data_IF_057283542018
#
_entry.id   IF_057283542018
#
_cell.length_a   1.000
_cell.length_b   1.000
_cell.length_c   1.000
_cell.angle_alpha   90.00
_cell.angle_beta   90.00
_cell.angle_gamma   90.00
#
_symmetry.space_group_name_H-M   'P 1'
#
loop_
_entity.id
_entity.type
_entity.pdbx_description
1 polymer ?
#
# COMPACT_ATOMS: atom_id res chain seq x y z
N UNK A 1 29.84 -21.87 -51.14
CA UNK A 1 29.21 -22.36 -49.71
C UNK A 1 27.91 -22.42 -50.14
N UNK A 2 27.36 -23.57 -49.43
CA UNK A 2 25.75 -24.61 -49.40
C UNK A 2 25.00 -23.03 -49.23
N UNK A 3 24.96 -22.55 -50.07
CA UNK A 3 23.31 -21.54 -50.04
C UNK A 3 22.31 -22.13 -49.73
N UNK A 4 21.93 -23.06 -50.52
CA UNK A 4 20.39 -24.08 -50.12
C UNK A 4 20.28 -24.04 -48.87
N UNK A 5 21.60 -24.50 -48.05
CA UNK A 5 21.32 -25.60 -47.03
C UNK A 5 21.22 -24.66 -45.74
N UNK A 6 21.83 -23.42 -46.04
CA UNK A 6 21.69 -22.04 -45.06
C UNK A 6 20.15 -21.46 -45.31
N UNK A 7 19.75 -21.49 -46.47
CA UNK A 7 18.33 -20.93 -46.80
C UNK A 7 16.91 -22.05 -45.56
N UNK A 8 17.38 -23.17 -45.87
CA UNK A 8 16.72 -24.42 -45.60
C UNK A 8 16.67 -24.16 -43.92
N UNK A 9 17.96 -24.26 -43.40
CA UNK A 9 18.23 -24.33 -41.77
C UNK A 9 17.41 -22.83 -41.33
N UNK A 10 17.23 -21.56 -42.17
CA UNK A 10 17.00 -20.20 -41.80
C UNK A 10 15.35 -20.04 -41.62
N UNK A 11 14.71 -21.01 -42.97
CA UNK A 11 13.35 -21.41 -42.82
C UNK A 11 12.81 -22.23 -41.70
N UNK A 12 13.07 -23.35 -41.37
CA UNK A 12 13.23 -24.25 -40.30
C UNK A 12 13.29 -23.68 -38.56
N UNK A 13 13.99 -22.43 -38.69
CA UNK A 13 14.37 -21.53 -37.99
C UNK A 13 12.99 -20.09 -37.46
N UNK A 14 12.66 -19.66 -38.67
CA UNK A 14 11.34 -18.92 -38.67
C UNK A 14 9.62 -19.90 -38.46
N UNK A 15 9.79 -20.96 -39.33
CA UNK A 15 8.72 -22.06 -38.42
C UNK A 15 8.83 -22.41 -37.30
N UNK A 16 10.08 -22.98 -36.75
CA UNK A 16 9.65 -22.86 -35.11
C UNK A 16 9.82 -21.51 -33.98
N UNK A 17 9.79 -20.75 -34.79
CA UNK A 17 10.00 -19.15 -33.78
C UNK A 17 8.50 -18.74 -33.91
N UNK A 18 7.77 -19.09 -35.14
CA UNK A 18 5.84 -18.73 -35.22
C UNK A 18 5.51 -19.52 -34.36
N UNK A 19 5.60 -21.36 -34.28
CA UNK A 19 5.17 -21.85 -33.82
C UNK A 19 5.34 -21.45 -32.08
N UNK A 20 7.03 -21.67 -32.10
CA UNK A 20 6.63 -21.04 -30.44
C UNK A 20 5.07 -20.22 -30.17
N UNK A 21 5.54 -18.48 -30.61
CA UNK A 21 4.86 -17.28 -30.47
C UNK A 21 3.37 -17.58 -30.58
N UNK A 22 2.49 -18.45 -31.89
CA UNK A 22 1.58 -19.12 -31.53
C UNK A 22 1.41 -19.40 -29.85
N UNK A 23 1.74 -20.83 -29.77
CA UNK A 23 1.42 -21.08 -28.30
C UNK A 23 1.41 -20.51 -27.29
N UNK A 24 2.75 -19.25 -27.14
CA UNK A 24 2.14 -18.33 -26.34
C UNK A 24 1.05 -17.24 -26.37
N UNK A 25 0.49 -17.46 -27.23
CA UNK A 25 -0.15 -15.74 -27.47
C UNK A 25 -1.75 -17.25 -27.24
N UNK A 26 -1.59 -18.53 -27.71
CA UNK A 26 -2.87 -19.31 -27.67
C UNK A 26 -3.05 -19.30 -25.85
N UNK A 27 -1.90 -19.46 -25.54
CA UNK A 27 -1.91 -19.89 -23.75
C UNK A 27 -2.42 -18.31 -23.22
N UNK A 28 -1.73 -17.41 -23.07
CA UNK A 28 -2.43 -15.92 -22.88
C UNK A 28 -4.00 -15.80 -23.31
N UNK A 29 -4.74 -16.42 -24.14
CA UNK A 29 -5.81 -16.36 -24.88
C UNK A 29 -6.89 -17.40 -24.02
N UNK A 30 -5.82 -17.99 -23.30
CA UNK A 30 -6.60 -19.25 -22.92
C UNK A 30 -6.88 -18.76 -21.27
N UNK A 31 -5.69 -18.62 -20.36
CA UNK A 31 -5.39 -18.58 -18.80
C UNK A 31 -5.25 -16.84 -18.79
N UNK A 32 -5.18 -16.23 -19.14
CA UNK A 32 -5.21 -14.89 -18.95
C UNK A 32 -3.33 -14.19 -19.42
N UNK A 33 -3.66 -13.13 -19.31
CA UNK A 33 -2.33 -11.97 -20.21
C UNK A 33 -1.28 -12.36 -18.86
N UNK A 34 -1.51 -12.49 -17.66
CA UNK A 34 -0.29 -12.83 -16.54
C UNK A 34 0.02 -14.31 -16.32
N UNK A 35 -0.23 -15.01 -17.55
CA UNK A 35 0.08 -16.40 -16.94
C UNK A 35 1.85 -16.83 -17.13
N UNK A 36 2.09 -17.76 -16.23
CA UNK A 36 3.55 -18.39 -15.86
C UNK A 36 3.98 -18.67 -17.01
N UNK A 37 4.44 -18.58 -18.12
CA UNK A 37 4.64 -19.21 -19.55
C UNK A 37 5.79 -20.77 -19.04
N UNK A 38 5.67 -22.16 -18.58
CA UNK A 38 6.29 -23.18 -18.33
C UNK A 38 6.67 -23.89 -20.44
N UNK A 39 7.90 -24.14 -19.99
CA UNK A 39 8.50 -24.74 -21.19
C UNK A 39 7.65 -26.28 -21.70
N UNK A 40 6.90 -27.06 -20.26
CA UNK A 40 6.40 -28.34 -20.61
C UNK A 40 5.29 -27.63 -21.52
N UNK A 41 4.20 -26.67 -21.11
CA UNK A 41 2.72 -26.06 -21.88
C UNK A 41 3.22 -25.94 -23.22
N UNK A 42 4.53 -25.08 -23.70
CA UNK A 42 5.11 -24.78 -25.04
C UNK A 42 5.44 -26.39 -25.85
N UNK A 43 6.11 -26.94 -25.54
CA UNK A 43 6.48 -28.32 -25.80
C UNK A 43 5.41 -29.13 -26.41
N UNK A 44 4.21 -29.04 -25.15
CA UNK A 44 2.97 -29.78 -25.63
C UNK A 44 2.34 -29.48 -26.72
N UNK A 45 2.02 -27.95 -26.63
CA UNK A 45 1.53 -26.95 -27.85
C UNK A 45 2.17 -26.59 -29.26
N UNK A 46 3.29 -26.79 -29.71
CA UNK A 46 3.96 -26.91 -30.60
C UNK A 46 4.70 -28.53 -31.29
N UNK A 47 5.07 -29.12 -30.25
CA UNK A 47 5.49 -30.69 -30.65
C UNK A 47 6.89 -30.50 -31.27
N UNK A 48 7.80 -29.30 -30.27
CA UNK A 48 8.91 -29.13 -30.49
C UNK A 48 9.71 -29.81 -29.21
N UNK A 49 11.30 -30.51 -29.89
CA UNK A 49 11.72 -31.53 -28.66
C UNK A 49 11.98 -30.36 -27.61
N UNK A 50 12.45 -31.06 -26.38
CA UNK A 50 12.88 -30.06 -25.49
C UNK A 50 14.09 -29.24 -25.79
N UNK A 51 15.24 -30.15 -26.15
CA UNK A 51 16.48 -29.72 -26.90
C UNK A 51 16.31 -28.29 -28.15
N UNK A 52 15.30 -28.32 -28.18
CA UNK A 52 14.78 -27.21 -29.64
C UNK A 52 14.50 -26.23 -28.86
N UNK A 53 13.65 -25.91 -27.89
CA UNK A 53 13.03 -24.78 -27.30
C UNK A 53 14.35 -24.35 -26.43
N UNK A 54 15.09 -24.95 -25.75
CA UNK A 54 16.22 -24.42 -25.10
C UNK A 54 17.19 -23.67 -25.99
N UNK A 55 16.73 -23.62 -27.35
CA UNK A 55 18.34 -23.13 -28.55
C UNK A 55 18.14 -21.40 -27.77
N UNK A 56 18.82 -20.80 -28.30
CA UNK A 56 18.94 -19.19 -27.70
C UNK A 56 17.85 -18.65 -28.88
N UNK A 57 17.72 -18.52 -30.03
CA UNK A 57 16.46 -17.91 -30.60
C UNK A 57 15.08 -18.24 -30.28
N UNK A 58 14.57 -19.35 -29.41
CA UNK A 58 13.76 -20.15 -29.06
C UNK A 58 13.30 -19.21 -27.99
N UNK A 59 14.28 -19.60 -27.01
CA UNK A 59 14.43 -19.26 -25.41
C UNK A 59 14.13 -17.97 -25.39
N UNK A 60 14.68 -16.79 -26.07
CA UNK A 60 14.56 -15.13 -25.83
C UNK A 60 13.24 -15.02 -26.13
N UNK A 61 12.09 -16.13 -26.84
CA UNK A 61 11.12 -15.52 -26.72
C UNK A 61 10.28 -15.75 -25.94
N UNK A 62 10.02 -17.25 -24.71
CA UNK A 62 9.49 -17.70 -23.62
C UNK A 62 9.94 -17.05 -22.26
N UNK A 63 11.15 -17.64 -22.27
CA UNK A 63 11.97 -17.35 -21.01
C UNK A 63 12.09 -15.76 -20.62
N UNK A 64 11.61 -15.05 -19.66
CA UNK A 64 11.53 -13.75 -19.66
C UNK A 64 12.65 -13.67 -18.55
N UNK A 65 13.31 -14.43 -17.99
CA UNK A 65 14.45 -14.15 -17.09
C UNK A 65 15.33 -14.72 -17.59
N UNK A 66 15.56 -15.60 -19.38
CA UNK A 66 16.63 -15.22 -19.66
C UNK A 66 17.36 -14.28 -20.74
N UNK A 67 18.79 -13.97 -19.75
CA UNK A 67 19.69 -13.13 -19.92
C UNK A 67 20.58 -13.27 -21.08
N UNK A 68 20.70 -13.03 -22.56
CA UNK A 68 21.82 -13.68 -23.20
C UNK A 68 22.97 -13.53 -23.00
N UNK A 69 23.58 -14.29 -23.75
CA UNK A 69 25.36 -14.20 -23.51
C UNK A 69 25.63 -13.16 -23.28
N UNK A 70 26.05 -12.02 -22.31
CA UNK A 70 26.45 -10.48 -21.99
C UNK A 70 27.76 -10.31 -23.03
N UNK A 71 26.88 -9.14 -24.03
CA UNK A 71 27.66 -8.21 -24.54
C UNK A 71 28.74 -7.37 -23.02
N UNK A 72 29.86 -7.76 -23.27
CA UNK A 72 30.41 -7.44 -21.75
C UNK A 72 30.64 -5.47 -21.50
N UNK A 73 30.06 -5.27 -22.76
CA UNK A 73 30.17 -3.07 -23.02
C UNK A 73 28.73 -2.66 -22.73
N UNK A 74 27.54 -2.76 -22.93
CA UNK A 74 26.05 -2.61 -22.64
C UNK A 74 25.75 -2.70 -21.01
N UNK A 75 26.47 -3.81 -20.68
CA UNK A 75 25.87 -4.20 -18.87
C UNK A 75 26.82 -3.27 -17.56
N UNK A 76 27.86 -2.32 -17.81
CA UNK A 76 28.06 -1.44 -17.20
C UNK A 76 27.44 -0.25 -17.13
N UNK A 77 27.12 0.33 -18.37
CA UNK A 77 26.34 1.63 -17.98
C UNK A 77 24.85 1.55 -17.41
N UNK A 78 24.31 0.26 -17.72
CA UNK A 78 22.73 -0.34 -17.10
C UNK A 78 23.16 -0.44 -15.78
N UNK A 79 24.40 -0.95 -15.49
CA UNK A 79 24.01 -0.98 -13.77
C UNK A 79 24.51 0.13 -13.26
N UNK A 80 25.31 0.82 -13.84
CA UNK A 80 25.28 2.43 -13.10
C UNK A 80 24.26 3.33 -13.29
N UNK A 81 23.35 3.27 -14.32
CA UNK A 81 21.98 3.93 -14.08
C UNK A 81 21.43 3.12 -13.41
N UNK A 82 21.15 1.58 -13.10
CA UNK A 82 20.64 1.18 -12.10
C UNK A 82 21.06 1.26 -10.56
N UNK A 83 21.99 1.26 -10.20
CA UNK A 83 22.46 1.74 -9.16
C UNK A 83 22.33 3.14 -9.03
N UNK A 84 22.55 4.05 -9.34
CA UNK A 84 21.82 5.74 -9.28
C UNK A 84 20.35 5.51 -8.63
N UNK A 85 19.58 4.74 -9.82
CA UNK A 85 18.38 4.58 -9.53
C UNK A 85 18.04 4.29 -7.90
N UNK A 86 18.79 3.27 -7.02
CA UNK A 86 18.73 2.42 -6.02
C UNK A 86 18.87 3.57 -5.17
N UNK A 87 19.86 4.23 -5.18
CA UNK A 87 20.69 5.11 -4.61
C UNK A 87 19.37 6.60 -4.57
N UNK A 88 18.78 6.84 -5.21
CA UNK A 88 17.77 7.95 -5.39
C UNK A 88 16.50 7.09 -4.35
N UNK A 89 16.29 6.03 -4.53
CA UNK A 89 15.05 5.28 -4.16
C UNK A 89 15.38 5.02 -2.43
N UNK A 90 16.68 4.90 -2.30
CA UNK A 90 17.53 4.76 -0.61
C UNK A 90 17.11 6.11 -0.37
N UNK A 91 17.13 7.35 -0.87
CA UNK A 91 16.88 8.66 -0.50
C UNK A 91 15.54 8.69 -0.15
N UNK A 92 14.70 8.14 -1.18
CA UNK A 92 13.79 9.11 -0.56
C UNK A 92 13.04 8.25 0.16
N UNK A 93 13.21 7.11 0.53
CA UNK A 93 12.42 5.82 1.72
C UNK A 93 13.12 6.72 2.96
N UNK A 94 14.29 6.86 3.42
CA UNK A 94 14.87 7.31 4.18
C UNK A 94 13.88 8.73 4.50
N UNK A 95 13.64 9.67 3.87
CA UNK A 95 12.79 10.95 4.03
C UNK A 95 11.71 10.56 4.43
N UNK A 96 10.85 9.89 3.46
CA UNK A 96 9.71 9.18 4.09
C UNK A 96 9.71 8.76 5.47
N UNK A 97 10.23 8.04 5.40
CA UNK A 97 10.80 7.24 7.08
C UNK A 97 10.74 8.78 8.34
N UNK A 98 11.50 9.51 7.96
CA UNK A 98 11.65 10.48 8.55
C UNK A 98 10.59 11.70 9.07
N UNK A 99 9.56 11.78 7.91
CA UNK A 99 8.52 12.27 7.92
C UNK A 99 7.46 11.55 8.65
N UNK A 100 7.09 10.16 8.98
CA UNK A 100 6.27 9.01 9.06
C UNK A 100 6.53 8.84 10.94
N UNK A 101 8.06 9.36 11.22
CA UNK A 101 8.26 9.14 12.61
C UNK A 101 7.89 10.99 13.33
N UNK A 102 7.87 11.72 12.75
CA UNK A 102 7.44 12.95 12.81
C UNK A 102 6.35 13.22 12.94
N UNK A 103 5.24 12.36 12.15
CA UNK A 103 3.58 12.47 12.13
C UNK A 103 3.44 11.40 13.56
N UNK A 104 4.02 10.36 14.13
CA UNK A 104 3.56 9.15 14.41
C UNK A 104 3.83 10.22 15.93
N UNK A 105 4.84 10.81 16.18
CA UNK A 105 5.48 11.81 17.48
C UNK A 105 4.39 12.60 17.74
N UNK A 106 3.94 13.39 16.79
CA UNK A 106 2.40 14.68 17.06
C UNK A 106 1.12 13.57 17.10
N UNK A 107 0.98 12.77 16.75
CA UNK A 107 0.04 11.74 16.97
C UNK A 107 -0.27 11.27 18.31
N UNK A 108 0.58 11.14 18.61
CA UNK A 108 0.86 10.63 20.55
C UNK A 108 1.06 11.31 21.54
N UNK A 109 1.94 12.67 20.80
CA UNK A 109 1.60 13.89 21.81
C UNK A 109 -0.26 14.49 21.75
N UNK A 110 -0.51 14.48 20.97
CA UNK A 110 -2.40 14.71 20.56
C UNK A 110 -3.19 13.62 20.99
N UNK A 111 -3.25 12.94 21.25
CA UNK A 111 -3.53 11.69 21.61
C UNK A 111 -3.69 12.04 23.35
N UNK A 112 -2.30 12.15 23.87
CA UNK A 112 -2.23 12.11 25.14
C UNK A 112 -2.96 13.33 25.66
N UNK A 113 -2.64 14.69 24.92
CA UNK A 113 -3.39 15.74 25.05
C UNK A 113 -5.27 15.63 25.41
N UNK A 114 -5.70 14.88 24.17
CA UNK A 114 -6.99 14.41 24.14
C UNK A 114 -7.15 14.29 25.74
N UNK A 115 -6.91 12.40 25.83
CA UNK A 115 -6.95 11.75 27.27
C UNK A 115 -6.69 12.61 28.46
N UNK A 116 -6.05 13.73 28.07
CA UNK A 116 -5.66 14.60 29.51
C UNK A 116 -7.14 15.41 29.48
N UNK A 117 -7.48 16.01 28.69
CA UNK A 117 -8.59 17.02 28.45
C UNK A 117 -9.82 16.43 28.81
N UNK A 118 -10.51 14.88 28.02
CA UNK A 118 -11.54 14.08 28.12
C UNK A 118 -11.65 13.54 29.71
N UNK A 119 -10.32 13.63 30.87
CA UNK A 119 -10.70 13.48 31.84
C UNK A 119 -10.45 14.73 32.54
N UNK A 120 -10.17 16.11 32.25
CA UNK A 120 -10.36 17.17 32.87
C UNK A 120 -12.06 17.53 32.85
N UNK A 121 -12.72 17.67 31.47
CA UNK A 121 -14.10 17.59 31.16
C UNK A 121 -14.93 16.66 32.07
N UNK A 122 -14.39 15.25 32.18
CA UNK A 122 -15.28 14.34 32.85
C UNK A 122 -15.86 15.22 34.63
N UNK A 123 -14.50 15.50 35.28
CA UNK A 123 -14.13 16.05 36.55
C UNK A 123 -15.16 17.08 36.56
N UNK A 124 -15.14 17.92 35.78
CA UNK A 124 -15.96 19.61 35.29
C UNK A 124 -17.28 19.03 35.38
N UNK A 125 -17.94 18.22 34.99
CA UNK A 125 -19.36 17.87 34.60
C UNK A 125 -19.80 17.40 35.50
N UNK A 126 -18.70 16.66 36.19
CA UNK A 126 -19.59 16.20 37.73
C UNK A 126 -19.69 17.58 38.67
N UNK A 127 -18.57 18.14 39.04
CA UNK A 127 -18.52 19.18 40.07
C UNK A 127 -19.57 20.30 39.50
N UNK A 128 -19.85 19.97 38.63
CA UNK A 128 -21.00 21.24 37.69
C UNK A 128 -22.30 20.70 38.11
N UNK A 129 -22.34 19.35 38.09
CA UNK A 129 -23.80 18.50 38.85
C UNK A 129 -24.17 18.59 40.10
N UNK A 130 -22.82 18.73 40.88
CA UNK A 130 -23.09 18.62 42.21
C UNK A 130 -23.19 19.89 42.60
N UNK A 131 -22.56 20.87 42.20
CA UNK A 131 -22.86 22.33 42.30
C UNK A 131 -24.80 23.01 42.16
N UNK A 132 -24.81 22.12 40.96
CA UNK A 132 -26.36 22.10 40.58
C UNK A 132 -27.12 21.82 41.21
N UNK A 133 -27.16 20.91 41.95
CA UNK A 133 -27.83 20.19 43.32
C UNK A 133 -28.02 20.68 44.59
N UNK A 134 -26.85 21.08 44.76
CA UNK A 134 -26.12 21.85 45.93
C UNK A 134 -26.96 23.42 45.98
N UNK A 135 -27.55 23.82 44.85
CA UNK A 135 -28.04 25.24 44.68
C UNK A 135 -29.53 25.05 44.38
N UNK A 136 -30.08 23.50 43.93
CA UNK A 136 -31.35 23.27 43.97
C UNK A 136 -31.82 23.61 45.34
N UNK A 137 -30.99 22.66 46.09
CA UNK A 137 -31.34 22.31 47.74
C UNK A 137 -31.51 23.87 48.48
N UNK A 138 -30.72 24.52 48.14
CA UNK A 138 -30.19 26.06 48.74
C UNK A 138 -31.31 26.83 48.38
N UNK A 139 -31.82 27.11 47.13
CA UNK A 139 -33.08 28.02 46.70
C UNK A 139 -34.41 27.17 47.01
N UNK A 140 -34.36 25.98 47.40
CA UNK A 140 -35.88 25.15 47.93
C UNK A 140 -35.59 25.69 49.54
N UNK A 141 -34.72 25.73 50.16
CA UNK A 141 -34.75 25.91 51.71
C UNK A 141 -35.05 27.32 51.68
N UNK A 142 -34.55 28.72 50.84
CA UNK A 142 -34.65 29.99 50.74
C UNK A 142 -36.14 30.39 50.14
N UNK A 143 -36.84 29.49 49.36
CA UNK A 143 -38.19 29.42 48.93
C UNK A 143 -39.51 28.82 50.46
N UNK A 144 -38.88 27.84 50.84
CA UNK A 144 -39.58 27.90 52.01
C UNK A 144 -39.66 28.55 53.16
N UNK A 145 -38.53 29.27 53.54
CA UNK A 145 -38.17 30.54 54.61
C UNK A 145 -39.05 31.64 54.27
N UNK A 146 -38.77 32.00 52.76
CA UNK A 146 -39.33 33.01 52.66
C UNK A 146 -41.21 32.82 52.35
N UNK A 147 -41.77 32.04 52.68
CA UNK A 147 -43.17 31.62 52.54
C UNK A 147 -43.47 31.54 54.08
N UNK A 148 -42.60 31.13 54.93
CA UNK A 148 -43.21 31.13 56.33
C UNK A 148 -43.12 32.71 56.87
N UNK A 149 -42.01 33.49 56.31
CA UNK A 149 -42.21 34.68 56.51
C UNK A 149 -43.39 35.30 56.09
N UNK A 150 -43.54 35.06 54.88
CA UNK A 150 -44.58 35.47 54.13
C UNK A 150 -46.08 35.90 54.94
N UNK A 151 -46.32 34.44 55.31
CA UNK A 151 -47.45 33.94 56.44
C UNK A 151 -47.26 34.57 57.76
N UNK A 152 -46.30 35.07 58.35
CA UNK A 152 -46.08 36.03 59.23
C UNK A 152 -46.33 37.37 58.87
N UNK A 153 -46.45 37.90 57.84
CA UNK A 153 -46.84 39.49 57.55
C UNK A 153 -45.35 40.12 57.43
N UNK A 154 -44.34 39.23 57.65
CA UNK A 154 -43.03 39.94 57.49
C UNK A 154 -42.38 40.29 55.67
N UNK A 155 -42.83 41.40 55.46
CA UNK A 155 -42.34 41.61 53.69
C UNK A 155 -40.51 41.93 53.99
N UNK A 156 -39.85 41.39 52.58
CA UNK A 156 -38.51 40.97 52.90
C UNK A 156 -38.31 41.76 51.29
N UNK A 157 -37.79 43.55 51.35
CA UNK A 157 -37.45 44.34 50.23
C UNK A 157 -36.18 43.39 49.25
N UNK A 158 -36.63 43.56 48.20
CA UNK A 158 -34.95 42.72 47.45
C UNK A 158 -34.46 43.83 46.86
N UNK A 159 -33.38 44.41 47.77
CA UNK A 159 -32.06 45.56 47.50
C UNK A 159 -30.64 44.52 46.51
#
# INVERSE_FOLDING_TARGET
MNTGLMQYQEKKRHESIEKVRWAIQTLKDLEGESVIIRPEKIIEMTGLSKTAIYKTHLRTIWDQHWIGPSSHSDNMISKIQHNRKVAELEKEVQRVNKHLEKVETKMSNLQKKLELETSRSRVFINEYEEQKKENEKLLYKYLKLLRVLHVRGIEIDES
#
